data_IF_643820235742
#
_entry.id   IF_643820235742
#
_cell.length_a   1.000
_cell.length_b   1.000
_cell.length_c   1.000
_cell.angle_alpha   90.00
_cell.angle_beta   90.00
_cell.angle_gamma   90.00
#
_symmetry.space_group_name_H-M   'P 1'
#
loop_
_entity.id
_entity.type
_entity.pdbx_description
1 polymer ?
#
# COMPACT_ATOMS: atom_id res chain seq x y z
N UNK A 1 10.21 32.51 26.45
CA UNK A 1 9.40 32.37 27.64
C UNK A 1 9.81 30.71 28.61
N UNK A 2 9.69 30.77 29.70
CA UNK A 2 10.63 30.14 30.73
C UNK A 2 10.17 28.75 30.11
N UNK A 3 11.27 28.33 30.58
CA UNK A 3 11.09 26.42 30.69
C UNK A 3 10.69 26.71 32.03
N UNK A 4 9.70 25.97 32.24
CA UNK A 4 8.90 25.17 33.54
C UNK A 4 9.30 24.28 34.07
N UNK A 5 10.22 23.54 34.73
CA UNK A 5 10.52 22.59 34.45
C UNK A 5 9.56 22.04 36.14
N UNK A 6 8.49 21.44 34.94
CA UNK A 6 7.72 20.62 35.76
C UNK A 6 8.32 19.29 36.67
N UNK A 7 8.31 18.39 37.42
CA UNK A 7 9.01 18.08 37.82
C UNK A 7 8.56 16.38 37.70
N UNK A 8 9.46 15.17 37.15
CA UNK A 8 8.97 13.90 36.85
C UNK A 8 9.97 13.49 35.68
N UNK A 9 10.89 12.55 35.79
CA UNK A 9 11.61 12.06 34.99
C UNK A 9 11.09 11.43 33.59
N UNK A 10 9.80 11.94 32.82
CA UNK A 10 8.85 11.83 32.09
C UNK A 10 9.67 12.03 30.82
N UNK A 11 9.52 11.36 29.73
CA UNK A 11 10.31 11.55 28.15
C UNK A 11 8.94 11.76 27.85
N UNK A 12 9.06 13.34 27.49
CA UNK A 12 7.82 14.16 26.68
C UNK A 12 8.06 13.53 25.11
N UNK A 13 8.71 13.61 24.57
CA UNK A 13 9.08 12.54 23.12
C UNK A 13 8.07 11.56 23.17
N UNK A 14 8.77 10.97 24.09
CA UNK A 14 8.27 9.29 24.02
C UNK A 14 6.67 9.01 23.98
N UNK A 15 6.23 10.52 25.29
CA UNK A 15 4.94 10.29 25.28
C UNK A 15 3.73 11.00 23.64
N UNK A 16 4.58 11.96 23.45
CA UNK A 16 3.72 13.00 22.24
C UNK A 16 3.70 11.70 21.17
N UNK A 17 4.59 10.63 20.89
CA UNK A 17 4.67 9.79 20.27
C UNK A 17 3.66 9.24 19.88
N UNK A 18 3.41 8.35 21.18
CA UNK A 18 2.11 7.66 21.46
C UNK A 18 0.76 8.30 21.76
N UNK A 19 1.13 9.36 22.30
CA UNK A 19 -0.65 9.92 21.46
C UNK A 19 -0.80 10.17 20.34
N UNK A 20 0.29 10.88 19.33
CA UNK A 20 0.03 10.86 18.19
C UNK A 20 -0.38 9.31 16.95
N UNK A 21 0.42 8.44 17.60
CA UNK A 21 0.42 6.91 17.02
C UNK A 21 -1.31 6.62 17.68
N UNK A 22 -1.84 6.79 19.03
CA UNK A 22 -2.82 6.50 19.04
C UNK A 22 -4.00 7.35 18.44
N UNK A 23 -3.76 8.58 17.86
CA UNK A 23 -4.80 9.23 17.63
C UNK A 23 -5.02 8.75 16.05
N UNK A 24 -3.79 8.37 15.66
CA UNK A 24 -3.71 8.52 14.29
C UNK A 24 -4.48 6.81 14.08
N UNK A 25 -4.23 6.17 14.98
CA UNK A 25 -4.97 4.63 15.11
C UNK A 25 -6.64 4.73 14.69
N UNK A 26 -7.06 5.97 15.46
CA UNK A 26 -8.50 5.99 16.45
C UNK A 26 -8.95 7.12 14.92
N UNK A 27 -8.10 7.80 14.57
CA UNK A 27 -8.93 8.03 12.91
C UNK A 27 -9.04 7.43 11.81
N UNK A 28 -7.78 6.97 11.98
CA UNK A 28 -8.04 5.25 10.91
C UNK A 28 -9.29 4.70 10.64
N UNK A 29 -8.86 4.14 12.01
CA UNK A 29 -10.00 3.20 12.40
C UNK A 29 -11.61 3.78 11.93
N UNK A 30 -11.81 4.83 12.44
CA UNK A 30 -13.12 5.71 12.61
C UNK A 30 -13.44 5.92 10.88
N UNK A 31 -12.55 5.95 10.03
CA UNK A 31 -12.81 5.88 8.81
C UNK A 31 -12.78 5.00 8.10
N UNK A 32 -11.74 4.00 8.56
CA UNK A 32 -12.65 2.59 7.68
C UNK A 32 -14.23 2.15 8.35
N UNK A 33 -14.38 2.42 9.44
CA UNK A 33 -15.82 1.78 9.57
C UNK A 33 -17.25 3.09 9.17
N UNK A 34 -16.69 4.48 9.55
CA UNK A 34 -17.28 5.31 8.37
C UNK A 34 -17.59 4.61 6.84
N UNK A 35 -16.79 4.62 5.76
CA UNK A 35 -16.86 3.91 4.43
C UNK A 35 -17.71 2.63 4.67
N UNK A 36 -17.25 1.99 5.53
CA UNK A 36 -17.93 0.55 5.61
C UNK A 36 -19.90 1.19 5.63
N UNK A 37 -20.08 1.46 6.67
CA UNK A 37 -21.05 1.89 6.77
C UNK A 37 -21.88 2.80 5.67
N UNK A 38 -21.13 3.76 5.09
CA UNK A 38 -21.81 4.60 3.83
C UNK A 38 -21.75 3.63 2.75
N UNK A 39 -20.89 2.73 2.25
CA UNK A 39 -21.22 2.31 0.92
C UNK A 39 -22.02 0.33 1.62
N UNK A 40 -22.51 0.36 2.92
CA UNK A 40 -23.16 -0.74 2.41
C UNK A 40 -24.79 0.34 2.51
N UNK A 41 -24.54 1.21 3.32
CA UNK A 41 -26.26 2.39 3.11
C UNK A 41 -26.52 2.31 1.51
N UNK A 42 -25.55 2.73 1.14
CA UNK A 42 -25.42 3.35 -0.58
C UNK A 42 -25.99 1.57 -1.49
N UNK A 43 -25.08 0.39 -1.45
CA UNK A 43 -25.57 -0.66 -1.61
C UNK A 43 -27.20 -1.03 -1.07
N UNK A 44 -27.87 -0.94 -0.25
CA UNK A 44 -28.93 -1.56 0.24
C UNK A 44 -29.79 0.21 -0.72
N UNK A 45 -29.56 1.18 -0.72
CA UNK A 45 -30.06 2.19 -1.30
C UNK A 45 -30.42 1.65 -2.72
N UNK A 46 -29.67 1.35 -3.14
CA UNK A 46 -28.86 1.02 -5.22
C UNK A 46 -29.85 -0.67 -4.94
N UNK A 47 -29.97 -1.34 -4.19
CA UNK A 47 -30.71 -2.79 -4.24
C UNK A 47 -32.12 -2.53 -3.98
N UNK A 48 -32.85 -1.90 -3.29
CA UNK A 48 -34.42 -1.22 -3.25
C UNK A 48 -34.65 -0.78 -4.07
N UNK A 49 -33.81 0.34 -4.40
CA UNK A 49 -34.49 1.19 -6.02
C UNK A 49 -34.42 -0.32 -7.48
N UNK A 50 -33.76 -1.17 -7.22
CA UNK A 50 -33.46 -1.60 -8.26
C UNK A 50 -34.71 -2.69 -8.52
N UNK A 51 -34.76 -3.24 -7.39
CA UNK A 51 -35.92 -3.94 -7.19
C UNK A 51 -37.74 -3.65 -7.33
N UNK A 52 -37.53 -2.24 -7.45
CA UNK A 52 -38.78 -1.46 -7.48
C UNK A 52 -38.93 -1.94 -8.97
N UNK A 53 -38.11 -1.74 -10.23
CA UNK A 53 -38.49 -1.63 -11.61
C UNK A 53 -38.59 -0.70 -12.60
N UNK A 54 -38.12 0.74 -11.35
CA UNK A 54 -37.79 2.20 -12.30
C UNK A 54 -37.10 2.48 -13.55
N UNK A 55 -37.43 1.99 -14.50
CA UNK A 55 -36.91 2.40 -15.84
C UNK A 55 -35.39 3.60 -15.34
N UNK A 56 -34.27 3.11 -16.00
CA UNK A 56 -33.23 4.08 -16.33
C UNK A 56 -33.80 4.55 -17.33
N UNK A 57 -33.93 6.19 -16.77
CA UNK A 57 -34.33 7.16 -17.67
C UNK A 57 -33.17 8.07 -18.57
N UNK A 58 -33.07 7.22 -19.81
CA UNK A 58 -33.09 8.22 -20.79
C UNK A 58 -34.02 8.31 -21.24
N UNK A 59 -34.92 9.40 -20.41
CA UNK A 59 -35.50 10.33 -21.54
C UNK A 59 -35.31 12.06 -21.14
N UNK A 60 -34.58 12.71 -21.46
CA UNK A 60 -34.35 13.99 -21.56
C UNK A 60 -35.84 14.82 -20.98
N UNK A 61 -35.27 15.94 -19.72
CA UNK A 61 -35.51 17.21 -19.28
C UNK A 61 -37.03 16.56 -18.45
N UNK A 62 -37.92 15.24 -18.45
CA UNK A 62 -39.32 15.51 -17.96
C UNK A 62 -39.19 16.06 -16.44
N UNK A 63 -39.60 16.82 -15.69
CA UNK A 63 -40.08 17.41 -14.99
C UNK A 63 -40.71 16.57 -14.32
N UNK A 64 -40.56 15.49 -13.23
CA UNK A 64 -41.04 14.87 -12.06
C UNK A 64 -40.41 13.46 -12.08
N UNK A 65 -39.55 13.08 -12.60
CA UNK A 65 -39.11 11.58 -12.34
C UNK A 65 -39.01 11.15 -10.77
N UNK A 66 -39.36 9.92 -10.83
CA UNK A 66 -39.15 9.62 -9.53
C UNK A 66 -37.63 9.28 -8.49
N UNK A 67 -36.65 9.43 -9.49
CA UNK A 67 -35.30 9.61 -9.25
C UNK A 67 -35.29 11.53 -8.46
N UNK A 68 -36.03 12.35 -9.40
CA UNK A 68 -35.36 13.50 -9.07
C UNK A 68 -36.80 14.10 -8.19
N UNK A 69 -37.95 13.04 -7.17
CA UNK A 69 -38.98 13.38 -6.31
C UNK A 69 -37.96 12.83 -5.30
N UNK A 70 -37.36 11.56 -5.39
CA UNK A 70 -36.74 10.71 -3.92
C UNK A 70 -35.17 11.71 -3.99
N UNK A 71 -34.43 12.57 -4.98
CA UNK A 71 -33.81 13.38 -4.58
C UNK A 71 -33.76 14.29 -3.83
N UNK A 72 -35.22 15.07 -4.30
CA UNK A 72 -35.54 16.22 -3.39
C UNK A 72 -35.74 15.77 -1.69
N UNK A 73 -36.95 15.03 -1.42
CA UNK A 73 -37.61 14.34 -0.43
C UNK A 73 -36.35 13.91 0.62
N UNK A 74 -35.36 13.23 -0.18
CA UNK A 74 -34.36 12.40 0.77
C UNK A 74 -33.19 13.54 0.90
N UNK A 75 -33.01 14.27 -0.01
CA UNK A 75 -32.37 15.76 0.50
C UNK A 75 -30.53 15.70 -0.14
N UNK A 76 -30.88 14.59 -0.98
CA UNK A 76 -29.46 13.76 -1.88
C UNK A 76 -29.07 13.99 -3.26
N UNK A 77 -28.39 14.36 -3.98
CA UNK A 77 -27.92 14.36 -5.40
C UNK A 77 -28.86 13.36 -6.58
N UNK A 78 -29.75 13.45 -7.22
CA UNK A 78 -29.62 12.65 -7.79
C UNK A 78 -28.78 11.97 -9.05
N UNK A 79 -27.63 12.30 -9.73
CA UNK A 79 -26.42 11.56 -9.32
C UNK A 79 -25.92 10.99 -8.29
N UNK A 80 -26.30 10.66 -7.17
CA UNK A 80 -25.97 9.81 -6.42
C UNK A 80 -26.93 8.40 -6.19
N UNK A 81 -28.34 8.66 -6.65
CA UNK A 81 -29.34 7.91 -6.32
C UNK A 81 -29.07 6.74 -7.78
N UNK A 82 -28.90 7.66 -8.89
CA UNK A 82 -28.15 6.69 -9.92
C UNK A 82 -26.95 5.90 -10.05
N UNK A 83 -25.95 6.47 -9.06
CA UNK A 83 -24.88 6.53 -9.04
C UNK A 83 -25.55 4.20 -7.94
N UNK A 84 -25.30 4.85 -6.85
CA UNK A 84 -26.17 3.65 -5.94
C UNK A 84 -26.82 2.34 -6.56
N UNK A 85 -27.98 2.82 -7.65
CA UNK A 85 -28.34 1.31 -8.38
C UNK A 85 -27.46 1.20 -9.09
N UNK A 86 -26.55 1.75 -10.07
CA UNK A 86 -25.30 1.23 -10.91
C UNK A 86 -24.37 0.38 -9.82
N UNK A 87 -24.28 0.85 -9.03
CA UNK A 87 -23.29 0.16 -7.77
C UNK A 87 -23.61 -1.02 -7.26
N UNK A 88 -24.81 -1.18 -6.66
CA UNK A 88 -25.81 -2.73 -6.86
C UNK A 88 -26.08 -3.67 -8.08
N UNK A 89 -26.46 -3.27 -9.25
CA UNK A 89 -26.27 -3.61 -10.16
C UNK A 89 -24.90 -4.23 -10.76
N UNK A 90 -23.92 -3.62 -10.17
CA UNK A 90 -22.40 -4.10 -10.59
C UNK A 90 -21.77 -5.46 -9.79
N UNK A 91 -22.36 -5.33 -8.26
CA UNK A 91 -22.30 -6.34 -7.93
C UNK A 91 -23.73 -6.61 -6.39
N UNK A 92 -24.42 -7.85 -7.40
CA UNK A 92 -25.81 -7.67 -6.78
C UNK A 92 -26.02 -8.85 -5.92
N UNK A 93 -24.86 -9.70 -5.73
CA UNK A 93 -24.72 -10.72 -5.10
C UNK A 93 -24.24 -10.79 -3.76
N UNK A 94 -23.89 -9.50 -3.61
CA UNK A 94 -22.71 -9.09 -2.17
C UNK A 94 -21.80 -8.11 -2.40
N UNK A 95 -21.94 -7.09 -1.18
CA UNK A 95 -21.64 -6.07 -0.84
C UNK A 95 -20.35 -6.11 -1.06
N UNK A 96 -19.81 -5.70 -1.87
CA UNK A 96 -18.09 -5.51 -1.99
C UNK A 96 -17.23 -4.99 -0.85
N UNK A 97 -18.15 -4.13 -0.18
CA UNK A 97 -17.13 -3.57 1.42
C UNK A 97 -17.10 -4.69 2.43
N UNK A 98 -17.87 -5.44 2.00
CA UNK A 98 -17.49 -7.04 2.98
C UNK A 98 -16.47 -7.78 3.11
N UNK A 99 -15.94 -7.66 1.81
CA UNK A 99 -14.27 -8.09 1.62
C UNK A 99 -13.09 -7.31 1.33
N UNK A 100 -13.30 -5.59 0.78
CA UNK A 100 -12.90 -4.85 0.47
C UNK A 100 -13.30 -3.45 2.05
N UNK A 101 -12.60 -3.89 2.96
CA UNK A 101 -13.24 -2.98 4.28
C UNK A 101 -12.57 -1.56 4.14
N UNK A 102 -11.60 -1.52 3.30
CA UNK A 102 -10.73 -0.34 3.32
C UNK A 102 -10.82 0.65 1.98
N UNK A 103 -11.89 0.48 1.20
CA UNK A 103 -11.82 0.98 0.43
C UNK A 103 -13.15 2.11 0.30
N UNK A 104 -13.24 3.50 0.30
CA UNK A 104 -14.10 4.32 0.37
C UNK A 104 -15.27 4.34 -1.14
N UNK A 105 -16.15 5.31 -0.93
CA UNK A 105 -17.12 5.38 -2.15
C UNK A 105 -16.48 6.22 -3.13
N UNK A 106 -15.43 6.98 -2.96
CA UNK A 106 -14.50 7.76 -4.11
C UNK A 106 -13.88 6.16 -5.12
N UNK A 107 -13.14 4.97 -3.99
CA UNK A 107 -12.78 4.07 -4.91
C UNK A 107 -14.19 3.49 -6.00
N UNK A 108 -15.10 3.57 -4.91
CA UNK A 108 -16.16 2.42 -5.95
C UNK A 108 -16.54 3.31 -7.27
N UNK A 109 -16.70 5.12 -6.87
CA UNK A 109 -17.44 5.35 -7.97
C UNK A 109 -16.18 5.56 -9.23
N UNK A 110 -14.95 5.48 -9.22
CA UNK A 110 -14.04 5.14 -9.88
C UNK A 110 -13.99 3.42 -10.57
N UNK A 111 -14.24 2.78 -10.08
CA UNK A 111 -13.94 1.33 -9.92
C UNK A 111 -15.30 1.08 -11.34
N UNK A 112 -16.89 1.62 -10.70
CA UNK A 112 -17.81 1.60 -11.72
C UNK A 112 -18.20 2.09 -12.68
N UNK A 113 -16.76 3.18 -13.18
CA UNK A 113 -16.80 3.04 -14.73
C UNK A 113 -15.89 2.30 -15.27
N UNK A 114 -15.36 1.71 -15.03
CA UNK A 114 -14.81 0.48 -15.69
C UNK A 114 -15.81 -1.06 -15.56
N UNK A 115 -16.35 -0.85 -17.18
CA UNK A 115 -16.98 -1.87 -17.67
C UNK A 115 -16.62 -3.48 -17.92
N UNK A 116 -15.38 -3.85 -17.93
CA UNK A 116 -14.78 -5.24 -17.81
C UNK A 116 -14.67 -5.71 -16.27
N UNK A 117 -15.11 -6.45 -16.19
CA UNK A 117 -15.44 -7.42 -14.83
C UNK A 117 -14.04 -7.99 -14.20
N UNK A 118 -13.45 -8.20 -14.98
CA UNK A 118 -12.09 -8.90 -14.66
C UNK A 118 -11.00 -7.81 -14.39
N UNK A 119 -11.39 -6.33 -14.85
CA UNK A 119 -10.45 -5.50 -14.68
C UNK A 119 -10.69 -4.87 -13.82
N UNK A 120 -11.79 -4.61 -13.24
CA UNK A 120 -12.29 -3.90 -12.49
C UNK A 120 -12.16 -4.96 -11.23
N UNK A 121 -12.25 -6.55 -10.78
CA UNK A 121 -12.00 -7.00 -9.81
C UNK A 121 -10.45 -7.20 -9.41
N UNK A 122 -9.84 -7.15 -10.53
CA UNK A 122 -8.33 -7.13 -9.93
C UNK A 122 -7.94 -5.48 -9.72
N UNK A 123 -8.30 -4.41 -10.07
CA UNK A 123 -8.14 -2.88 -9.27
C UNK A 123 -8.73 -2.98 -8.00
N UNK A 124 -10.30 -3.78 -7.78
CA UNK A 124 -10.74 -3.66 -6.26
C UNK A 124 -9.64 -4.26 -5.46
N UNK A 125 -9.12 -5.76 -5.96
CA UNK A 125 -8.11 -6.36 -4.93
C UNK A 125 -6.54 -5.69 -4.57
N UNK A 126 -5.77 -5.41 -6.13
CA UNK A 126 -4.93 -4.46 -5.87
C UNK A 126 -4.82 -2.99 -5.66
N UNK A 127 -6.19 -2.48 -5.36
CA UNK A 127 -6.24 -0.95 -4.75
C UNK A 127 -6.06 -1.30 -2.97
N UNK A 128 -7.10 -2.09 -2.59
CA UNK A 128 -6.47 -2.77 -0.61
C UNK A 128 -5.14 -3.49 -0.64
N UNK A 129 -4.84 -4.34 -1.33
CA UNK A 129 -3.42 -4.84 -1.29
C UNK A 129 -2.51 -4.26 -1.44
N UNK A 130 -1.96 -2.74 -1.93
CA UNK A 130 -1.45 -1.65 -1.99
C UNK A 130 -1.61 -0.56 -1.41
N UNK A 131 -3.03 -0.39 -0.56
CA UNK A 131 -3.37 0.77 0.22
C UNK A 131 -3.46 1.87 -0.83
N UNK A 132 -4.03 1.63 -2.42
CA UNK A 132 -4.18 2.98 -2.71
C UNK A 132 -5.43 3.98 -2.73
N UNK A 133 -5.08 5.34 -2.95
CA UNK A 133 -5.98 6.27 -2.70
C UNK A 133 -6.66 6.59 -4.15
N UNK A 134 -7.94 6.71 -3.92
CA UNK A 134 -8.44 6.85 -5.05
C UNK A 134 -7.88 7.65 -6.63
N UNK A 135 -6.78 8.98 -6.10
CA UNK A 135 -5.87 9.15 -6.81
C UNK A 135 -5.00 8.20 -7.72
N UNK A 136 -4.02 7.45 -6.96
CA UNK A 136 -3.43 6.73 -7.72
C UNK A 136 -4.27 5.36 -8.37
N UNK A 137 -5.61 5.14 -7.98
CA UNK A 137 -5.92 3.98 -8.75
C UNK A 137 -6.36 4.55 -10.05
N UNK A 138 -6.86 5.94 -9.90
CA UNK A 138 -7.39 6.54 -10.83
C UNK A 138 -6.15 6.85 -12.10
N UNK A 139 -4.99 6.85 -11.49
CA UNK A 139 -3.39 7.16 -11.96
C UNK A 139 -3.47 5.70 -12.91
N UNK A 140 -3.37 4.37 -11.83
CA UNK A 140 -3.31 3.44 -12.83
C UNK A 140 -3.83 2.84 -13.32
N UNK A 141 -5.62 3.02 -13.25
CA UNK A 141 -6.35 2.82 -14.41
C UNK A 141 -6.03 3.74 -15.68
N UNK A 142 -5.24 4.76 -15.61
CA UNK A 142 -4.92 5.62 -16.91
C UNK A 142 -3.63 5.07 -17.29
N UNK A 143 -2.69 4.69 -16.36
CA UNK A 143 -1.26 4.35 -16.95
C UNK A 143 -1.15 2.38 -17.74
N UNK A 144 -2.79 1.95 -17.75
CA UNK A 144 -3.20 0.49 -18.28
C UNK A 144 -2.79 -0.46 -17.50
N UNK A 145 -2.57 -0.49 -16.11
CA UNK A 145 -1.84 -1.38 -15.19
C UNK A 145 -2.14 -2.67 -15.41
N UNK A 146 -3.42 -2.92 -15.66
CA UNK A 146 -3.93 -3.95 -15.61
C UNK A 146 -3.48 -4.57 -16.89
N UNK A 147 -3.46 -4.37 -18.42
CA UNK A 147 -2.78 -4.66 -19.24
C UNK A 147 -1.35 -4.98 -19.48
N UNK A 148 -0.23 -4.41 -18.62
CA UNK A 148 0.96 -4.56 -18.55
C UNK A 148 1.28 -5.37 -17.35
N UNK A 149 0.36 -5.87 -16.29
CA UNK A 149 0.56 -7.03 -15.83
C UNK A 149 -0.20 -8.17 -16.74
N UNK A 150 -1.23 -8.06 -17.13
CA UNK A 150 -1.94 -9.43 -18.11
C UNK A 150 -0.75 -9.73 -19.41
N UNK A 151 -0.02 -8.98 -19.70
CA UNK A 151 0.78 -9.14 -20.50
C UNK A 151 2.49 -9.70 -20.48
N UNK A 152 2.87 -9.70 -19.06
CA UNK A 152 3.23 -10.41 -18.25
C UNK A 152 3.32 -12.02 -18.96
N UNK A 153 4.08 -13.00 -19.57
CA UNK A 153 4.07 -14.41 -19.34
C UNK A 153 3.98 -14.92 -17.60
N UNK A 154 3.20 -15.43 -17.10
CA UNK A 154 2.59 -16.40 -16.13
C UNK A 154 4.09 -16.98 -15.52
N UNK A 155 5.03 -17.04 -16.00
CA UNK A 155 6.46 -17.66 -15.00
C UNK A 155 6.86 -16.10 -14.67
N UNK A 156 6.66 -14.85 -14.74
CA UNK A 156 7.82 -14.04 -14.28
C UNK A 156 7.08 -13.66 -12.81
N UNK A 157 7.88 -14.49 -12.03
CA UNK A 157 8.62 -13.98 -10.87
C UNK A 157 7.85 -13.07 -10.35
N UNK A 158 7.10 -13.25 -8.71
CA UNK A 158 7.00 -11.92 -7.98
C UNK A 158 7.44 -10.55 -8.06
N UNK A 159 6.88 -9.81 -8.70
CA UNK A 159 8.26 -8.41 -9.07
C UNK A 159 7.21 -7.09 -8.51
N UNK A 160 8.18 -7.00 -7.18
CA UNK A 160 8.02 -5.68 -6.40
C UNK A 160 7.56 -4.55 -7.34
N UNK A 161 7.41 -3.48 -7.45
CA UNK A 161 6.77 -2.01 -8.31
C UNK A 161 8.36 -1.19 -7.42
N UNK A 162 9.57 -1.22 -7.99
CA UNK A 162 10.83 -0.14 -8.15
C UNK A 162 10.29 1.27 -7.65
N UNK A 163 10.13 1.68 -6.34
CA UNK A 163 10.41 3.22 -5.76
C UNK A 163 10.63 3.85 -6.71
N UNK A 164 9.83 4.66 -7.53
CA UNK A 164 10.47 5.58 -8.31
C UNK A 164 10.39 7.29 -8.01
N UNK A 165 9.94 7.40 -6.33
CA UNK A 165 10.33 9.04 -6.04
C UNK A 165 11.39 8.82 -5.62
N UNK A 166 11.96 10.42 -5.43
CA UNK A 166 13.37 10.64 -5.12
C UNK A 166 12.98 11.07 -3.39
N UNK A 167 11.59 10.67 -2.93
CA UNK A 167 11.40 11.10 -1.45
C UNK A 167 11.38 10.21 -0.64
N UNK A 168 12.36 10.40 0.50
CA UNK A 168 13.19 9.90 1.83
C UNK A 168 13.95 8.49 0.96
N UNK A 169 15.03 8.90 0.09
CA UNK A 169 16.14 8.57 -0.45
C UNK A 169 16.69 8.11 0.18
N UNK A 170 18.01 7.44 1.40
CA UNK A 170 19.04 7.89 2.26
C UNK A 170 20.37 7.00 1.34
N UNK A 171 21.55 7.22 1.77
CA UNK A 171 22.68 6.22 0.80
C UNK A 171 23.51 5.83 2.97
N UNK A 172 23.97 4.91 2.50
CA UNK A 172 24.55 3.95 3.60
C UNK A 172 25.45 3.18 3.30
N UNK A 173 26.30 2.46 4.32
CA UNK A 173 26.92 1.37 4.37
C UNK A 173 26.29 0.54 5.42
N UNK A 174 26.27 -1.11 4.59
CA UNK A 174 25.71 -2.35 5.40
C UNK A 174 26.62 -2.28 6.52
N UNK A 175 26.24 -2.33 7.73
CA UNK A 175 26.89 -2.89 9.15
C UNK A 175 27.38 -4.16 9.35
N UNK A 176 25.83 -5.17 9.06
CA UNK A 176 25.43 -6.39 9.39
C UNK A 176 24.48 -6.71 8.38
N UNK A 177 24.14 -7.99 8.31
CA UNK A 177 23.33 -8.39 7.50
C UNK A 177 22.42 -9.76 8.67
N UNK A 178 21.55 -9.31 9.18
CA UNK A 178 21.01 -10.22 10.22
C UNK A 178 20.01 -11.46 9.58
N UNK A 179 19.54 -11.70 8.55
CA UNK A 179 18.86 -12.55 8.29
C UNK A 179 18.62 -12.35 6.79
N UNK A 180 17.97 -12.73 5.75
CA UNK A 180 17.50 -12.51 4.02
C UNK A 180 16.53 -11.48 3.99
N UNK A 181 15.62 -10.55 5.38
CA UNK A 181 14.94 -9.56 4.48
C UNK A 181 14.97 -8.36 5.89
N UNK A 182 16.28 -8.52 6.61
CA UNK A 182 16.53 -7.63 7.61
C UNK A 182 18.26 -7.04 8.16
N UNK A 183 18.34 -6.12 7.23
CA UNK A 183 19.51 -5.54 7.43
C UNK A 183 19.81 -4.28 8.31
N UNK A 184 21.47 -3.54 8.25
CA UNK A 184 21.53 -2.61 9.58
C UNK A 184 22.73 -1.58 8.45
N UNK A 185 22.25 -0.46 8.67
CA UNK A 185 23.04 0.26 7.99
C UNK A 185 23.13 1.36 8.58
N UNK A 186 24.77 1.86 8.40
CA UNK A 186 24.96 3.08 8.80
C UNK A 186 24.40 4.09 7.90
N UNK A 187 23.42 4.87 7.88
CA UNK A 187 22.98 6.04 7.39
C UNK A 187 23.27 6.92 7.26
N UNK A 188 23.64 7.83 6.01
CA UNK A 188 24.32 9.30 5.90
C UNK A 188 23.08 9.93 5.49
N UNK A 189 23.04 10.85 6.75
CA UNK A 189 21.70 11.66 6.60
C UNK A 189 22.49 13.05 6.47
N UNK A 190 23.34 13.04 5.64
CA UNK A 190 24.04 14.67 5.31
C UNK A 190 25.01 15.41 6.55
N UNK A 191 25.71 16.51 6.02
CA UNK A 191 26.24 17.49 7.27
C UNK A 191 27.17 16.49 8.55
N UNK A 192 27.35 15.64 7.82
CA UNK A 192 28.57 14.59 8.51
C UNK A 192 27.55 13.68 9.91
N UNK A 193 25.95 13.57 9.53
CA UNK A 193 25.61 13.07 10.83
C UNK A 193 24.83 11.57 10.00
N UNK A 194 25.59 10.69 10.67
CA UNK A 194 25.51 9.37 10.47
C UNK A 194 24.66 8.19 11.69
N UNK A 195 23.62 7.70 11.04
CA UNK A 195 22.96 7.23 12.55
C UNK A 195 22.88 5.42 11.93
N UNK A 196 22.86 4.46 13.00
CA UNK A 196 22.62 3.37 12.58
C UNK A 196 20.94 3.06 12.74
N UNK A 197 20.66 2.32 11.44
CA UNK A 197 19.24 1.87 11.17
C UNK A 197 19.06 0.66 10.55
N UNK A 198 18.27 0.25 11.08
CA UNK A 198 17.58 -1.42 11.08
C UNK A 198 16.88 -1.19 9.57
N UNK A 199 17.10 -2.17 9.05
CA UNK A 199 15.79 -1.49 7.05
C UNK A 199 15.54 -2.96 7.36
N UNK A 200 14.10 -3.11 6.78
CA UNK A 200 13.25 -4.85 6.95
C UNK A 200 12.52 -4.20 5.23
N UNK A 201 13.24 -5.28 4.28
CA UNK A 201 13.00 -5.41 2.95
C UNK A 201 11.46 -5.50 2.61
N UNK A 202 10.95 -3.96 2.05
CA UNK A 202 9.51 -3.78 1.78
C UNK A 202 8.90 -4.73 0.72
N UNK A 203 7.90 -5.65 1.01
CA UNK A 203 7.26 -6.62 0.31
C UNK A 203 7.91 -8.19 0.31
N UNK A 204 8.52 -8.39 0.71
CA UNK A 204 9.18 -9.61 1.29
C UNK A 204 9.12 -9.94 2.40
N UNK A 205 8.77 -11.32 2.59
CA UNK A 205 8.97 -11.99 3.77
C UNK A 205 10.22 -13.36 2.91
N UNK A 206 11.02 -13.41 4.90
CA UNK A 206 12.23 -14.63 4.20
C UNK A 206 12.31 -15.31 5.83
N UNK A 207 12.23 -16.82 5.70
CA UNK A 207 12.05 -17.45 6.52
C UNK A 207 13.66 -16.84 7.67
N UNK A 208 12.66 -17.36 9.39
CA UNK A 208 13.58 -16.95 10.17
C UNK A 208 14.67 -17.97 10.98
N UNK A 209 15.93 -17.33 10.69
CA UNK A 209 16.90 -18.47 11.32
C UNK A 209 16.35 -19.17 12.63
N UNK A 210 16.33 -18.57 13.67
CA UNK A 210 15.64 -19.57 14.68
C UNK A 210 13.77 -20.42 15.02
N UNK A 211 13.94 -20.37 13.70
CA UNK A 211 12.90 -21.54 13.22
C UNK A 211 12.83 -23.67 14.21
N UNK A 212 12.33 -23.86 14.51
CA UNK A 212 12.80 -25.58 14.88
C UNK A 212 12.51 -26.08 13.96
N UNK A 213 11.92 -26.12 12.78
CA UNK A 213 11.73 -26.71 11.59
C UNK A 213 13.52 -26.57 10.64
N UNK A 214 14.17 -27.55 10.62
CA UNK A 214 15.36 -27.67 10.15
C UNK A 214 15.67 -27.31 8.24
N UNK A 215 14.61 -27.60 7.68
CA UNK A 215 14.05 -26.98 6.07
C UNK A 215 13.93 -25.42 6.30
N UNK A 216 13.21 -24.92 7.25
CA UNK A 216 13.15 -23.62 7.12
C UNK A 216 14.70 -22.53 7.86
N UNK A 217 15.07 -23.11 8.38
CA UNK A 217 16.39 -22.83 9.30
C UNK A 217 17.48 -22.28 7.96
N UNK A 218 17.05 -23.80 7.36
CA UNK A 218 18.30 -23.61 5.96
C UNK A 218 18.14 -22.60 4.98
N UNK A 219 16.80 -22.26 4.62
CA UNK A 219 16.46 -21.57 3.44
C UNK A 219 16.61 -20.26 3.62
N UNK A 220 16.52 -19.81 5.87
CA UNK A 220 16.88 -18.35 5.99
C UNK A 220 18.69 -18.39 6.15
N UNK A 221 19.52 -19.38 6.17
CA UNK A 221 20.48 -19.16 5.80
C UNK A 221 21.05 -19.14 4.91
N UNK A 222 20.48 -19.51 3.03
CA UNK A 222 20.67 -19.59 1.73
C UNK A 222 20.41 -17.44 1.49
N UNK A 223 19.35 -17.69 1.70
CA UNK A 223 18.80 -16.20 2.25
C UNK A 223 19.59 -14.99 2.32
N UNK A 224 20.24 -14.87 3.12
CA UNK A 224 21.29 -14.48 4.07
C UNK A 224 22.53 -14.33 3.26
N UNK A 225 23.13 -16.14 3.41
CA UNK A 225 24.24 -15.89 2.12
C UNK A 225 24.19 -15.30 1.24
N UNK A 226 23.22 -15.43 0.19
CA UNK A 226 22.92 -14.34 -1.15
C UNK A 226 22.61 -13.28 -0.76
N UNK A 227 22.35 -12.24 0.22
CA UNK A 227 22.56 -10.82 0.63
C UNK A 227 24.03 -10.90 0.89
N UNK A 228 24.41 -11.54 1.26
CA UNK A 228 26.14 -11.33 1.73
C UNK A 228 26.66 -11.58 0.56
N UNK A 229 26.77 -12.26 -0.66
CA UNK A 229 27.22 -12.23 -2.01
C UNK A 229 26.89 -11.15 -3.00
N UNK A 230 25.26 -10.64 -2.77
CA UNK A 230 25.41 -9.61 -3.27
C UNK A 230 25.93 -8.31 -3.10
N UNK A 231 26.07 -8.14 -1.71
CA UNK A 231 26.71 -6.71 -1.03
C UNK A 231 28.11 -6.72 -0.79
N UNK A 232 28.79 -8.11 -1.12
CA UNK A 232 30.62 -7.87 -0.71
C UNK A 232 31.25 -7.10 -1.78
N UNK A 233 30.80 -6.59 -2.56
CA UNK A 233 31.73 -5.32 -3.29
C UNK A 233 30.91 -4.27 -3.54
N UNK A 234 30.14 -4.20 -2.57
CA UNK A 234 29.21 -2.62 -2.63
C UNK A 234 29.96 -1.97 -1.39
N UNK A 235 30.35 -0.58 -1.29
CA UNK A 235 30.56 0.01 -0.74
C UNK A 235 29.40 1.10 -0.10
N UNK A 236 28.45 0.93 -1.06
CA UNK A 236 27.03 2.19 -0.49
C UNK A 236 26.43 1.73 -0.97
N UNK A 237 25.12 1.68 -0.11
CA UNK A 237 23.49 1.08 -0.70
C UNK A 237 23.03 2.93 -0.96
N UNK A 238 21.69 2.60 -1.44
CA UNK A 238 20.69 3.67 -1.57
C UNK A 238 19.57 2.71 -0.89
N UNK A 239 18.67 3.30 -0.18
CA UNK A 239 17.48 2.94 0.35
C UNK A 239 16.82 4.25 0.03
N UNK A 240 14.93 3.61 -0.15
CA UNK A 240 13.74 4.12 0.04
C UNK A 240 13.58 4.04 1.01
N UNK A 241 12.96 5.16 2.65
CA UNK A 241 12.37 4.37 3.75
C UNK A 241 10.87 4.91 3.03
N UNK A 242 9.61 4.06 4.02
CA UNK A 242 8.27 4.13 3.70
C UNK A 242 7.56 4.20 4.87
N UNK A 243 7.73 3.37 6.01
CA UNK A 243 7.47 3.23 6.98
C UNK A 243 7.96 2.44 7.83
N UNK A 244 8.05 3.18 9.55
CA UNK A 244 8.59 2.31 10.64
C UNK A 244 7.60 0.97 11.11
N UNK A 245 8.00 -0.12 11.21
CA UNK A 245 7.16 -1.09 11.39
C UNK A 245 7.48 -1.17 13.01
N UNK A 246 6.58 -2.37 13.78
CA UNK A 246 6.53 -2.39 15.13
C UNK A 246 7.74 -3.00 16.01
N UNK A 247 8.65 -3.33 15.19
CA UNK A 247 9.87 -3.59 15.95
C UNK A 247 10.66 -2.48 15.97
N UNK A 248 10.71 -1.09 15.18
CA UNK A 248 11.13 -0.34 14.88
C UNK A 248 12.28 -0.32 13.93
N UNK A 249 12.21 -1.15 12.88
CA UNK A 249 12.97 -1.02 11.55
C UNK A 249 12.01 -0.34 10.26
N UNK A 250 13.01 -0.24 9.47
CA UNK A 250 12.65 1.01 8.19
C UNK A 250 11.52 -0.09 7.34
N UNK A 251 10.54 0.06 6.65
CA UNK A 251 10.70 -0.73 5.53
C UNK A 251 10.97 -0.29 4.77
N UNK A 252 11.44 -0.58 3.61
CA UNK A 252 12.66 0.13 2.88
C UNK A 252 12.66 -0.72 1.10
N UNK A 253 12.85 0.25 0.24
CA UNK A 253 13.07 -0.52 -0.77
C UNK A 253 14.87 -0.57 -0.82
N UNK A 254 15.98 -1.18 -1.30
CA UNK A 254 17.10 -1.40 -1.37
C UNK A 254 17.63 -1.49 -2.28
N UNK A 255 18.39 -0.60 -2.52
CA UNK A 255 19.24 -0.30 -4.76
C UNK A 255 20.79 -0.70 -4.19
N UNK A 256 21.50 -1.33 -5.01
CA UNK A 256 22.80 -1.27 -4.67
C UNK A 256 23.63 -1.47 -6.27
N UNK A 257 24.91 -1.28 -6.46
CA UNK A 257 25.31 -1.01 -7.59
C UNK A 257 26.93 -1.72 -7.20
N UNK A 258 27.64 -2.75 -7.24
CA UNK A 258 28.77 -2.92 -7.11
C UNK A 258 29.95 -1.96 -7.28
N UNK A 259 30.82 -1.94 -6.74
CA UNK A 259 31.81 -0.99 -7.54
C UNK A 259 31.38 1.03 -7.79
N UNK A 260 30.01 0.97 -7.51
CA UNK A 260 29.64 2.50 -7.60
C UNK A 260 29.60 3.22 -6.48
N UNK A 261 29.53 4.32 -6.14
CA UNK A 261 29.39 5.22 -5.21
C UNK A 261 28.59 6.31 -4.88
N UNK A 262 28.26 6.67 -6.46
CA UNK A 262 27.85 7.66 -6.83
C UNK A 262 26.00 7.28 -6.36
N UNK A 263 25.48 8.20 -5.37
CA UNK A 263 24.00 7.64 -4.81
C UNK A 263 23.07 7.77 -5.99
N UNK A 264 22.94 8.45 -6.73
CA UNK A 264 22.44 8.87 -8.01
C UNK A 264 21.96 7.76 -9.05
N UNK A 265 23.24 7.48 -9.63
CA UNK A 265 23.72 6.33 -9.99
C UNK A 265 23.28 4.93 -9.57
N UNK A 266 23.43 4.81 -8.18
CA UNK A 266 23.16 3.56 -7.85
C UNK A 266 21.02 3.77 -7.15
N UNK A 267 20.95 4.60 -7.48
CA UNK A 267 19.38 4.99 -7.32
C UNK A 267 18.75 4.70 -8.62
N UNK A 268 19.48 5.08 -9.55
CA UNK A 268 18.62 5.22 -11.15
C UNK A 268 18.79 3.92 -11.79
N UNK A 269 20.37 3.06 -11.40
CA UNK A 269 20.52 1.94 -12.19
C UNK A 269 21.05 0.94 -11.59
N UNK A 270 21.33 0.74 -9.91
CA UNK A 270 21.49 0.31 -9.22
C UNK A 270 19.95 -1.22 -9.47
N UNK A 271 20.83 -2.72 -8.77
CA UNK A 271 20.18 -3.49 -8.89
C UNK A 271 18.87 -3.87 -7.27
N UNK A 272 18.04 -4.20 -7.73
CA UNK A 272 16.62 -3.96 -6.37
C UNK A 272 16.84 -5.40 -5.73
N UNK A 273 17.72 -5.50 -4.37
CA UNK A 273 17.47 -6.43 -3.50
C UNK A 273 16.36 -6.97 -3.34
N UNK A 274 15.37 -6.33 -2.71
CA UNK A 274 14.65 -6.94 -1.99
C UNK A 274 13.76 -7.55 -3.72
N UNK A 275 13.72 -7.07 -5.29
CA UNK A 275 13.38 -8.39 -6.27
C UNK A 275 14.50 -9.63 -6.54
N UNK A 276 15.88 -9.24 -6.18
CA UNK A 276 16.86 -10.21 -6.59
C UNK A 276 16.81 -11.10 -5.54
N UNK A 277 16.10 -10.87 -4.41
CA UNK A 277 15.45 -12.23 -3.56
C UNK A 277 14.02 -13.02 -3.73
N UNK A 278 12.97 -12.46 -3.96
CA UNK A 278 11.73 -13.13 -5.01
C UNK A 278 12.70 -14.06 -6.31
N UNK A 279 13.28 -13.22 -6.92
CA UNK A 279 13.86 -13.95 -8.47
C UNK A 279 14.92 -15.00 -7.90
N UNK A 280 15.72 -15.32 -6.96
CA UNK A 280 16.47 -16.04 -6.14
C UNK A 280 15.27 -17.48 -5.44
N UNK A 281 14.19 -17.21 -5.17
CA UNK A 281 13.04 -17.78 -4.44
C UNK A 281 13.46 -18.21 -3.19
N UNK A 282 14.38 -16.86 -2.58
CA UNK A 282 14.73 -17.03 -1.11
C UNK A 282 13.96 -15.81 -0.27
N UNK A 283 12.79 -15.37 -0.68
CA UNK A 283 11.70 -15.02 0.03
C UNK A 283 10.46 -15.09 -0.90
N UNK A 284 9.39 -14.85 0.13
CA UNK A 284 7.97 -14.78 -0.42
C UNK A 284 7.55 -13.58 -0.61
N UNK A 285 6.75 -13.05 -1.32
CA UNK A 285 5.62 -11.72 -0.83
C UNK A 285 5.07 -11.69 0.57
N UNK A 286 5.32 -10.60 1.05
CA UNK A 286 4.82 -10.10 2.12
C UNK A 286 3.37 -9.60 2.32
#
# INVERSE_FOLDING_TARGET
>A
MKNTNIAGNFDYEKLLSDLLKIKEKAEKKFIQKVNKVLVEGYWQIGRRLSLEGIPDEKKDGQEGSVYQRLSRDLGVEYTLLTRTVKFYRLWPKKCPVDTFEDLSWSHYKTLMAISDEDKRDFYLQESVKNSWNKLELSHRIKSEYFEATKARPASARATLLRGQERMYCYAGEVIKIVDGDTIVVNSDLGFGVKIEVRLRLRGINSEEMKDADPEKSSAAQMAKEFVAKQLVNVERIVFQSFKVDLYGRYVADVFYLPGEKDRERIFQQGRFLNQDLLDAGLATIA
#
